data_IF_591840482904
#
_entry.id   IF_591840482904
#
_cell.length_a   1.000
_cell.length_b   1.000
_cell.length_c   1.000
_cell.angle_alpha   90.00
_cell.angle_beta   90.00
_cell.angle_gamma   90.00
#
_symmetry.space_group_name_H-M   'P 1'
#
loop_
_entity.id
_entity.type
_entity.pdbx_description
1 polymer ?
#
# COMPACT_ATOMS: atom_id res chain seq x y z
N UNK A 1 35.98 22.77 30.40
CA UNK A 1 36.63 21.15 29.86
C UNK A 1 35.49 21.43 28.86
N UNK A 2 36.25 21.84 27.34
CA UNK A 2 35.86 22.22 25.83
C UNK A 2 35.36 20.43 25.78
N UNK A 3 34.16 20.16 25.49
CA UNK A 3 33.61 18.98 24.35
C UNK A 3 33.80 19.09 23.24
N UNK A 4 35.03 19.29 22.18
CA UNK A 4 34.95 19.49 21.33
C UNK A 4 34.44 17.84 20.65
N UNK A 5 32.87 17.88 20.70
CA UNK A 5 32.65 16.89 19.22
C UNK A 5 33.10 17.82 18.28
N UNK A 6 33.51 16.36 17.84
CA UNK A 6 34.43 16.36 16.38
C UNK A 6 33.16 16.37 15.38
N UNK A 7 32.51 17.09 15.05
CA UNK A 7 31.23 16.80 14.54
C UNK A 7 31.24 16.16 13.57
N UNK A 8 32.19 15.91 12.28
CA UNK A 8 32.46 15.08 11.23
C UNK A 8 32.65 13.55 11.73
N UNK A 9 33.42 13.10 12.78
CA UNK A 9 33.59 12.06 13.37
C UNK A 9 31.93 11.44 13.66
N UNK A 10 31.16 12.06 14.27
CA UNK A 10 30.09 11.85 14.90
C UNK A 10 29.30 11.57 13.58
N UNK A 11 29.08 12.23 12.85
CA UNK A 11 28.44 12.22 11.49
C UNK A 11 28.65 11.14 10.73
N UNK A 12 30.21 10.57 10.54
CA UNK A 12 30.18 9.58 9.90
C UNK A 12 30.20 7.82 10.52
N UNK A 13 29.66 8.23 11.87
CA UNK A 13 29.66 7.00 12.35
C UNK A 13 28.15 6.78 12.84
N UNK A 14 27.26 8.09 13.04
CA UNK A 14 25.96 7.87 12.88
C UNK A 14 25.02 7.62 11.19
N UNK A 15 24.20 6.07 12.09
CA UNK A 15 23.90 5.10 11.04
C UNK A 15 22.23 6.54 10.44
N UNK A 16 22.24 7.02 9.77
CA UNK A 16 20.94 7.77 9.69
C UNK A 16 19.74 6.88 9.15
N UNK A 17 18.21 7.63 9.66
CA UNK A 17 17.25 6.32 9.18
C UNK A 17 16.87 6.21 7.68
N UNK A 18 16.25 4.95 7.44
CA UNK A 18 15.72 4.29 6.32
C UNK A 18 14.59 4.38 6.28
N UNK A 19 13.85 4.32 7.31
CA UNK A 19 12.32 4.25 7.22
C UNK A 19 12.26 4.64 8.80
N UNK A 20 10.79 5.40 8.41
CA UNK A 20 9.85 6.34 9.58
C UNK A 20 8.53 5.63 9.56
N UNK A 21 8.05 5.29 10.66
CA UNK A 21 6.70 5.64 10.69
C UNK A 21 6.00 7.05 10.70
N UNK A 22 7.03 7.46 11.22
CA UNK A 22 6.12 9.22 11.50
C UNK A 22 6.06 10.12 10.02
N UNK A 23 6.76 9.39 9.29
CA UNK A 23 6.70 9.92 8.12
C UNK A 23 5.01 10.26 7.38
N UNK A 24 4.06 10.13 8.07
CA UNK A 24 2.40 9.91 7.77
C UNK A 24 1.61 10.07 9.08
N UNK A 25 2.60 10.05 10.05
CA UNK A 25 1.92 10.47 11.18
C UNK A 25 3.38 10.67 12.22
N UNK A 26 2.98 12.18 12.72
CA UNK A 26 3.60 13.05 13.52
C UNK A 26 3.89 12.38 15.00
N UNK A 27 2.85 12.00 15.72
CA UNK A 27 2.68 11.55 17.07
C UNK A 27 2.76 9.93 17.22
N UNK A 28 3.85 9.16 16.01
CA UNK A 28 4.05 7.89 15.90
C UNK A 28 5.55 8.17 17.75
N UNK A 29 5.17 7.67 18.30
CA UNK A 29 6.12 7.19 19.75
C UNK A 29 6.87 6.46 19.06
N UNK A 30 7.06 5.56 17.78
CA UNK A 30 8.14 4.80 17.53
C UNK A 30 9.08 5.69 16.34
N UNK A 31 10.14 5.15 16.86
CA UNK A 31 11.64 5.73 16.59
C UNK A 31 11.50 5.10 14.83
N UNK A 32 12.21 5.93 14.07
CA UNK A 32 12.81 5.42 13.06
C UNK A 32 13.27 4.28 12.81
N UNK A 33 13.86 3.92 11.60
CA UNK A 33 14.91 2.61 11.83
C UNK A 33 16.05 2.43 10.77
N UNK A 34 17.10 2.17 11.06
CA UNK A 34 18.36 1.60 10.04
C UNK A 34 18.22 0.34 9.69
N UNK A 35 17.89 0.01 8.61
CA UNK A 35 17.75 -1.47 8.01
C UNK A 35 17.58 -1.77 6.62
N UNK A 36 18.35 -2.23 5.73
CA UNK A 36 18.43 -2.73 4.24
C UNK A 36 17.94 -4.36 4.40
N UNK A 37 17.11 -4.13 3.23
CA UNK A 37 16.77 -5.35 2.93
C UNK A 37 17.87 -6.04 1.95
N UNK A 38 18.20 -7.38 2.77
CA UNK A 38 19.51 -8.22 2.22
C UNK A 38 19.39 -9.43 1.48
N UNK A 39 18.09 -9.46 0.58
CA UNK A 39 17.53 -10.61 -0.16
C UNK A 39 16.82 -9.90 -1.56
N UNK A 40 16.46 -10.74 -2.21
CA UNK A 40 16.08 -10.27 -3.71
C UNK A 40 14.35 -9.98 -3.53
N UNK A 41 14.24 -8.80 -4.34
CA UNK A 41 12.88 -8.57 -4.17
C UNK A 41 12.50 -8.96 -5.99
N UNK A 42 11.04 -9.27 -5.94
CA UNK A 42 10.85 -9.20 -7.39
C UNK A 42 10.92 -7.91 -8.08
N UNK A 43 11.54 -8.06 -9.81
CA UNK A 43 11.97 -6.53 -10.34
C UNK A 43 10.58 -5.72 -10.51
N UNK A 44 9.71 -5.95 -10.47
CA UNK A 44 8.50 -5.17 -10.78
C UNK A 44 7.77 -4.42 -9.35
N UNK A 45 8.27 -4.81 -8.23
CA UNK A 45 8.01 -4.43 -6.66
C UNK A 45 8.72 -3.22 -6.59
N UNK A 46 8.31 -2.38 -6.45
CA UNK A 46 9.01 -0.72 -5.85
C UNK A 46 9.65 -1.29 -4.35
N UNK A 47 10.68 -0.75 -3.84
CA UNK A 47 11.19 -1.17 -2.75
C UNK A 47 12.42 -0.43 -2.85
N UNK A 48 13.28 -0.11 -1.63
CA UNK A 48 14.53 0.28 -1.48
C UNK A 48 15.72 -0.06 -1.62
N UNK A 49 15.57 -1.57 -2.38
CA UNK A 49 16.07 -2.31 -2.99
C UNK A 49 16.39 -2.28 -4.91
N UNK A 50 15.31 -2.18 -5.26
CA UNK A 50 15.11 -2.03 -6.37
C UNK A 50 14.95 -0.80 -6.82
N UNK A 51 14.74 0.33 -6.55
CA UNK A 51 15.04 1.92 -6.39
C UNK A 51 16.39 2.25 -6.51
N UNK A 52 17.00 3.21 -7.75
CA UNK A 52 18.08 3.91 -7.14
C UNK A 52 17.59 5.12 -6.29
N UNK A 53 18.40 4.84 -4.92
CA UNK A 53 17.95 5.67 -4.53
C UNK A 53 19.37 7.02 -4.26
N UNK A 54 18.97 8.25 -4.60
CA UNK A 54 20.05 9.21 -4.70
C UNK A 54 20.41 9.65 -3.19
N UNK A 55 19.66 9.44 -2.03
CA UNK A 55 19.68 9.79 -0.88
C UNK A 55 19.40 8.29 -0.08
N UNK A 56 20.07 7.47 0.90
CA UNK A 56 19.83 6.43 1.32
C UNK A 56 19.48 6.83 2.94
N UNK A 57 19.83 7.67 3.69
CA UNK A 57 19.57 7.93 4.84
C UNK A 57 19.03 9.14 5.09
N UNK A 58 18.07 9.84 6.22
CA UNK A 58 17.18 10.50 6.22
C UNK A 58 17.72 10.97 7.89
N UNK A 59 17.85 12.45 7.95
CA UNK A 59 18.02 12.93 9.46
C UNK A 59 16.93 13.01 10.05
N UNK A 60 16.89 12.91 11.13
CA UNK A 60 15.68 12.41 12.14
C UNK A 60 15.98 12.72 13.70
N UNK A 61 14.63 13.70 13.81
CA UNK A 61 15.01 14.65 15.37
C UNK A 61 15.31 14.11 16.72
N UNK A 62 14.85 12.63 16.28
CA UNK A 62 14.75 11.49 17.58
C UNK A 62 15.64 10.74 17.66
N UNK A 63 16.89 10.73 16.45
CA UNK A 63 18.19 9.58 16.09
C UNK A 63 19.46 9.58 16.80
N UNK A 64 19.12 9.89 17.74
CA UNK A 64 20.33 10.03 19.14
C UNK A 64 20.91 8.10 19.25
N UNK A 65 21.84 7.77 17.79
CA UNK A 65 22.88 7.02 17.93
C UNK A 65 21.96 5.60 17.70
N UNK A 66 21.26 5.24 16.16
CA UNK A 66 21.43 4.26 16.32
C UNK A 66 22.11 2.81 16.59
N UNK A 67 21.63 2.13 17.65
CA UNK A 67 22.58 0.31 17.92
C UNK A 67 21.58 -0.69 16.67
N UNK A 68 20.91 -0.35 16.44
CA UNK A 68 19.96 -1.56 15.72
C UNK A 68 18.26 -1.19 15.29
N UNK A 69 17.70 -1.95 14.97
CA UNK A 69 15.92 -2.07 15.28
C UNK A 69 15.64 -2.09 15.83
N UNK A 70 14.91 -0.93 17.05
CA UNK A 70 14.66 -1.15 18.35
C UNK A 70 13.19 -1.98 18.15
N UNK A 71 13.06 -2.51 20.12
CA UNK A 71 11.87 -3.58 20.47
C UNK A 71 10.67 -2.85 20.36
N UNK A 72 9.86 -3.43 19.96
CA UNK A 72 8.19 -2.70 19.80
C UNK A 72 7.83 -2.54 21.57
N UNK A 73 7.63 -1.56 21.92
CA UNK A 73 7.70 -1.03 23.29
C UNK A 73 6.28 -0.42 23.29
N UNK A 74 4.77 -0.29 22.07
CA UNK A 74 3.92 0.01 22.55
C UNK A 74 3.13 -0.59 21.60
N UNK A 75 2.07 -1.00 21.98
CA UNK A 75 0.97 -1.65 21.44
C UNK A 75 -0.15 -1.29 20.41
N UNK A 76 0.12 0.14 20.58
CA UNK A 76 -0.76 1.54 19.91
C UNK A 76 -0.29 1.68 18.20
N UNK A 77 1.13 1.18 18.34
CA UNK A 77 1.66 1.16 16.87
C UNK A 77 0.44 0.31 16.11
N UNK A 78 0.98 1.04 14.56
CA UNK A 78 0.13 -0.02 13.76
C UNK A 78 0.81 -0.73 13.06
N UNK A 79 0.00 -1.96 13.41
CA UNK A 79 0.29 -3.42 13.19
C UNK A 79 -0.76 -4.05 11.76
N UNK A 80 -0.01 -4.54 11.57
CA UNK A 80 -1.11 -6.01 10.70
C UNK A 80 -1.00 -7.20 11.26
N UNK A 81 -1.56 -8.45 11.63
CA UNK A 81 -1.87 -9.74 11.32
C UNK A 81 -1.45 -10.57 9.93
N UNK A 82 -0.52 -11.05 9.99
CA UNK A 82 -0.27 -11.89 8.71
C UNK A 82 0.39 -13.16 9.25
N UNK A 83 -0.82 -14.29 8.88
CA UNK A 83 -0.40 -15.78 8.75
C UNK A 83 0.73 -15.81 8.24
N UNK A 84 1.98 -16.17 8.83
CA UNK A 84 3.30 -16.57 7.88
C UNK A 84 3.32 -17.93 7.94
N UNK A 85 4.28 -18.98 6.67
CA UNK A 85 4.57 -20.29 7.27
C UNK A 85 5.14 -20.56 8.10
N UNK A 86 4.89 -21.64 8.64
CA UNK A 86 5.38 -22.41 9.72
C UNK A 86 5.36 -21.27 11.22
N UNK A 87 4.57 -20.06 11.51
CA UNK A 87 5.29 -19.46 12.47
C UNK A 87 3.71 -18.89 12.79
N UNK A 88 2.67 -19.11 11.93
CA UNK A 88 0.93 -18.59 12.11
C UNK A 88 1.02 -17.11 12.16
N UNK A 89 -0.03 -16.71 12.81
CA UNK A 89 -0.09 -15.12 12.84
C UNK A 89 1.01 -14.10 13.57
N UNK A 90 1.57 -13.40 12.14
CA UNK A 90 2.75 -12.97 13.31
C UNK A 90 2.19 -11.10 12.87
N UNK A 91 2.67 -10.42 14.01
CA UNK A 91 2.56 -8.93 13.68
C UNK A 91 3.61 -8.09 12.94
N UNK A 92 3.56 -7.57 12.03
CA UNK A 92 4.06 -6.84 11.14
C UNK A 92 3.29 -5.14 11.37
N UNK A 93 4.96 -4.46 12.08
CA UNK A 93 4.75 -2.56 11.88
C UNK A 93 5.61 -2.69 10.27
N UNK A 94 4.43 -2.04 9.16
CA UNK A 94 4.45 -1.70 8.24
C UNK A 94 5.70 -0.19 8.20
N UNK A 95 6.59 -0.62 7.37
CA UNK A 95 7.88 1.16 7.79
C UNK A 95 7.65 1.40 6.16
N UNK A 96 7.18 3.01 6.16
CA UNK A 96 7.56 3.44 4.61
C UNK A 96 8.93 3.54 4.66
N UNK A 97 9.99 3.07 3.47
CA UNK A 97 11.36 3.52 3.27
C UNK A 97 11.21 5.27 2.50
N UNK A 98 11.49 5.89 3.71
CA UNK A 98 11.91 7.12 3.31
C UNK A 98 12.14 7.78 1.93
N UNK A 99 13.80 6.89 1.69
CA UNK A 99 13.93 7.44 0.01
C UNK A 99 13.48 6.79 -1.16
N UNK A 100 12.16 6.03 -1.11
CA UNK A 100 11.17 5.82 -1.92
C UNK A 100 10.37 7.40 -2.35
N UNK A 101 9.91 7.76 -1.11
CA UNK A 101 9.34 9.18 -1.32
C UNK A 101 9.74 10.20 -1.82
N UNK A 102 11.52 10.20 -1.11
CA UNK A 102 12.32 11.18 -1.80
C UNK A 102 12.34 11.00 -3.40
N UNK A 103 13.10 9.91 -3.75
CA UNK A 103 13.04 9.38 -5.36
C UNK A 103 11.59 10.31 -5.78
N UNK A 104 10.31 9.73 -5.48
CA UNK A 104 9.05 10.45 -6.02
C UNK A 104 8.90 11.58 -6.87
N UNK A 105 9.25 12.55 -4.95
CA UNK A 105 9.24 13.87 -4.98
C UNK A 105 10.46 14.42 -6.13
N UNK A 106 11.67 14.07 -6.38
CA UNK A 106 12.64 14.49 -6.85
C UNK A 106 12.50 14.21 -8.70
N UNK A 107 11.62 13.00 -9.03
CA UNK A 107 11.90 12.32 -10.36
C UNK A 107 10.50 12.90 -10.91
N UNK A 108 9.28 13.21 -9.89
CA UNK A 108 8.01 13.72 -10.28
C UNK A 108 8.52 14.65 -11.42
N UNK A 109 9.39 15.75 -10.98
CA UNK A 109 10.03 16.67 -12.22
C UNK A 109 10.29 16.60 -13.43
N UNK A 110 11.42 15.33 -13.62
CA UNK A 110 12.04 14.59 -14.62
C UNK A 110 10.96 13.77 -15.55
N UNK A 111 9.62 13.67 -15.13
CA UNK A 111 8.77 13.25 -15.89
C UNK A 111 7.53 14.40 -15.62
N UNK A 112 7.39 15.36 -16.26
CA UNK A 112 6.70 16.59 -16.63
C UNK A 112 5.59 16.92 -15.02
N UNK A 113 6.06 16.33 -14.31
CA UNK A 113 5.07 16.29 -12.33
C UNK A 113 3.29 15.42 -13.49
N UNK A 114 3.98 14.96 -13.37
CA UNK A 114 2.51 13.54 -14.00
C UNK A 114 1.74 13.44 -12.40
N UNK A 115 2.43 13.35 -11.87
CA UNK A 115 1.94 12.34 -10.06
C UNK A 115 1.26 13.89 -9.02
N UNK A 116 0.09 13.32 -8.34
CA UNK A 116 -0.69 14.17 -7.73
C UNK A 116 0.51 14.57 -6.80
N UNK A 117 0.30 15.84 -6.40
CA UNK A 117 0.90 16.27 -4.70
C UNK A 117 -0.34 16.78 -3.59
N UNK A 118 0.45 15.56 -2.52
CA UNK A 118 -0.68 15.27 -1.24
C UNK A 118 -0.08 16.22 -0.53
N UNK A 119 -0.67 17.12 0.46
CA UNK A 119 -0.06 18.01 1.69
C UNK A 119 -0.39 16.81 2.84
N UNK A 120 0.80 16.17 3.57
CA UNK A 120 0.87 15.62 4.54
C UNK A 120 0.81 16.41 5.87
N UNK A 121 1.35 17.65 5.73
CA UNK A 121 1.16 18.48 6.68
C UNK A 121 1.41 20.13 6.05
N UNK A 122 0.26 21.04 6.41
CA UNK A 122 0.32 22.91 6.08
C UNK A 122 1.35 23.67 6.83
N UNK A 123 1.22 23.40 8.55
CA UNK A 123 1.98 23.99 9.27
C UNK A 123 3.69 23.91 8.76
N UNK A 124 3.99 25.11 8.58
CA UNK A 124 5.80 25.05 7.81
C UNK A 124 6.53 24.38 9.56
N UNK A 125 5.74 25.05 10.95
CA UNK A 125 6.61 24.84 12.27
C UNK A 125 6.70 23.81 12.65
N UNK A 126 5.76 22.95 11.75
CA UNK A 126 5.60 21.61 12.12
C UNK A 126 6.28 20.47 11.20
N UNK A 127 6.86 20.92 9.95
CA UNK A 127 7.49 19.79 9.09
C UNK A 127 8.90 19.20 9.69
N UNK A 128 9.38 20.10 11.04
CA UNK A 128 10.79 19.57 11.43
C UNK A 128 10.43 18.16 12.43
N UNK A 129 8.92 18.29 13.03
CA UNK A 129 8.32 17.32 13.99
C UNK A 129 8.23 16.11 13.22
N UNK A 130 8.33 15.88 11.78
CA UNK A 130 8.21 14.56 11.01
C UNK A 130 9.42 14.28 10.80
N UNK A 131 10.03 14.57 9.88
CA UNK A 131 11.45 13.93 9.21
C UNK A 131 12.53 14.80 8.04
N UNK A 132 13.27 14.86 7.79
CA UNK A 132 14.26 15.26 7.04
C UNK A 132 13.21 15.57 5.83
N UNK A 133 12.11 14.69 5.33
CA UNK A 133 11.98 14.52 3.59
C UNK A 133 10.48 15.62 3.66
N UNK A 134 10.13 15.56 4.81
CA UNK A 134 8.81 16.33 5.04
C UNK A 134 8.94 17.71 5.16
N UNK A 135 10.38 18.21 5.74
CA UNK A 135 10.69 19.39 5.69
C UNK A 135 11.13 19.73 4.86
N UNK A 136 12.28 19.25 4.12
CA UNK A 136 13.01 19.49 2.58
C UNK A 136 11.34 19.71 1.44
N UNK A 137 10.47 18.57 1.44
CA UNK A 137 9.31 18.61 0.78
C UNK A 137 8.23 19.72 1.15
N UNK A 138 8.48 20.72 2.29
CA UNK A 138 7.38 21.67 2.75
C UNK A 138 5.99 20.87 2.68
N UNK A 139 6.12 19.76 3.50
CA UNK A 139 4.79 19.23 4.20
C UNK A 139 4.38 18.16 2.98
N UNK A 140 4.56 18.37 1.68
CA UNK A 140 4.29 17.34 0.73
C UNK A 140 4.91 16.62 0.13
N UNK A 141 3.84 15.56 -0.42
CA UNK A 141 4.70 14.32 -0.88
C UNK A 141 4.07 14.16 -2.48
N UNK A 142 4.49 13.60 -3.51
CA UNK A 142 3.62 12.85 -4.76
C UNK A 142 3.88 11.72 -4.28
N UNK A 143 2.29 11.47 -5.66
CA UNK A 143 1.41 10.65 -5.25
C UNK A 143 0.83 9.82 -6.73
N UNK A 144 1.66 8.59 -7.26
CA UNK A 144 0.65 8.12 -8.14
C UNK A 144 -0.87 8.29 -7.92
N UNK A 145 -1.71 9.35 -8.77
CA UNK A 145 -3.03 9.49 -8.74
C UNK A 145 -3.97 8.18 -9.65
N UNK A 146 -5.10 7.26 -9.40
CA UNK A 146 -5.77 6.44 -10.39
C UNK A 146 -7.25 7.36 -10.18
N UNK A 147 -7.92 7.99 -11.09
CA UNK A 147 -8.71 8.61 -11.80
C UNK A 147 -9.93 7.65 -11.04
N UNK A 148 -11.65 8.87 -10.34
CA UNK A 148 -11.95 7.96 -10.07
C UNK A 148 -12.66 7.70 -11.17
N UNK A 149 -13.40 6.06 -10.78
CA UNK A 149 -14.21 5.33 -11.75
C UNK A 149 -15.79 5.51 -11.35
N UNK A 150 -16.22 6.67 -12.09
CA UNK A 150 -17.84 6.11 -11.89
C UNK A 150 -18.17 5.25 -12.24
N UNK A 151 -19.18 5.10 -10.91
CA UNK A 151 -20.16 3.96 -10.85
C UNK A 151 -21.22 3.31 -11.84
N UNK A 152 -20.73 2.54 -12.36
CA UNK A 152 -21.66 1.68 -13.56
C UNK A 152 -22.59 1.10 -13.09
N UNK A 153 -24.04 1.05 -13.37
CA UNK A 153 -24.94 -0.47 -13.27
C UNK A 153 -24.22 -1.62 -13.33
N UNK A 154 -24.33 -2.23 -12.33
CA UNK A 154 -23.74 -3.18 -11.66
C UNK A 154 -24.61 -5.11 -12.80
N UNK A 155 -24.02 -5.08 -13.90
CA UNK A 155 -24.24 -6.29 -15.07
C UNK A 155 -23.31 -7.13 -14.69
N UNK A 156 -24.11 -8.73 -14.98
CA UNK A 156 -23.29 -9.65 -15.04
C UNK A 156 -23.64 -10.52 -16.66
N UNK A 157 -22.60 -11.18 -17.00
CA UNK A 157 -22.47 -11.32 -18.53
C UNK A 157 -23.16 -12.88 -18.37
N UNK A 158 -23.50 -13.67 -19.11
CA UNK A 158 -23.84 -15.45 -19.34
C UNK A 158 -23.05 -15.78 -18.92
N UNK A 159 -21.35 -15.66 -18.96
CA UNK A 159 -20.55 -16.71 -18.80
C UNK A 159 -20.28 -16.99 -17.38
N UNK A 160 -20.46 -18.41 -16.95
CA UNK A 160 -20.60 -18.94 -15.41
C UNK A 160 -19.22 -19.52 -15.14
N UNK A 161 -19.31 -18.40 -13.99
CA UNK A 161 -18.01 -19.07 -12.88
C UNK A 161 -17.91 -20.44 -12.52
N UNK A 162 -16.73 -21.10 -12.69
CA UNK A 162 -16.24 -22.49 -12.25
C UNK A 162 -17.33 -22.69 -10.73
N UNK A 163 -17.29 -24.09 -11.13
CA UNK A 163 -18.64 -23.99 -9.06
C UNK A 163 -17.65 -23.82 -8.06
N UNK A 164 -16.09 -24.11 -8.29
CA UNK A 164 -15.20 -23.50 -7.09
C UNK A 164 -14.77 -21.99 -6.93
N UNK A 165 -15.76 -21.13 -7.72
CA UNK A 165 -15.01 -19.57 -7.94
C UNK A 165 -16.74 -19.15 -7.59
N UNK A 166 -16.79 -18.45 -6.73
CA UNK A 166 -18.38 -17.10 -7.54
C UNK A 166 -17.81 -15.57 -7.38
N UNK A 167 -18.66 -14.95 -7.67
CA UNK A 167 -18.11 -13.42 -7.11
C UNK A 167 -18.84 -12.60 -5.98
N UNK A 168 -18.07 -12.23 -5.21
CA UNK A 168 -18.83 -11.37 -4.71
C UNK A 168 -19.00 -10.18 -4.47
N UNK A 169 -19.88 -9.65 -4.66
CA UNK A 169 -19.85 -7.94 -5.06
C UNK A 169 -20.02 -6.89 -3.90
N UNK A 170 -19.61 -5.97 -3.42
CA UNK A 170 -19.54 -5.72 -1.96
C UNK A 170 -19.37 -3.86 -1.96
N UNK A 171 -19.87 -2.91 -1.44
CA UNK A 171 -19.86 -1.43 -1.18
C UNK A 171 -19.51 -1.35 -0.27
N UNK A 172 -18.81 -0.01 0.20
CA UNK A 172 -17.49 0.09 1.18
C UNK A 172 -18.06 1.51 1.29
N UNK A 173 -18.40 1.95 2.35
CA UNK A 173 -17.89 3.48 2.80
C UNK A 173 -16.69 3.12 3.88
N UNK A 174 -16.56 4.55 3.44
CA UNK A 174 -14.98 5.06 4.69
C UNK A 174 -13.94 4.24 3.66
N UNK A 175 -13.67 3.59 3.10
CA UNK A 175 -12.48 2.57 2.27
C UNK A 175 -11.05 3.55 2.69
N UNK A 176 -9.84 2.90 2.87
CA UNK A 176 -8.82 3.45 2.76
C UNK A 176 -8.40 3.64 1.80
N UNK A 177 -8.09 4.20 0.69
CA UNK A 177 -7.84 4.42 -0.82
C UNK A 177 -6.94 5.26 -1.20
N UNK A 178 -5.63 4.87 0.12
CA UNK A 178 -4.01 5.11 -0.18
C UNK A 178 -3.47 3.78 0.39
N UNK A 179 -2.34 4.07 -0.64
CA UNK A 179 -1.55 2.92 -0.22
C UNK A 179 -0.89 3.02 -0.13
N UNK A 180 -0.58 3.49 1.51
CA UNK A 180 0.26 4.36 2.06
C UNK A 180 1.17 5.62 1.35
N UNK A 181 -0.10 6.62 0.73
CA UNK A 181 -0.13 7.30 -0.05
C UNK A 181 1.36 7.64 -1.26
N UNK A 182 1.58 6.65 -1.02
CA UNK A 182 2.86 6.29 -2.52
C UNK A 182 1.71 6.32 -3.78
N UNK A 183 0.48 5.82 -3.68
CA UNK A 183 -0.76 6.20 -4.35
C UNK A 183 -1.68 5.95 -3.74
N UNK A 184 -2.70 7.02 -4.47
CA UNK A 184 -3.92 7.75 -4.18
C UNK A 184 -5.31 7.18 -5.23
N UNK A 185 -6.61 6.61 -4.56
CA UNK A 185 -7.84 6.47 -5.65
C UNK A 185 -7.99 4.99 -5.78
N UNK A 186 -7.23 4.06 -4.79
CA UNK A 186 -7.38 2.64 -5.12
C UNK A 186 -6.84 2.23 -3.35
N UNK A 187 -7.97 1.19 -2.99
CA UNK A 187 -7.15 0.22 -1.43
C UNK A 187 -5.90 -0.36 -2.00
N UNK A 188 -5.08 -0.62 -0.95
CA UNK A 188 -4.20 -1.62 -1.34
C UNK A 188 -4.46 -3.05 -1.25
N UNK A 189 -3.78 -3.80 -2.33
CA UNK A 189 -3.91 -5.43 -2.17
C UNK A 189 -3.87 -5.70 -1.26
N UNK A 190 -3.09 -5.43 -0.65
CA UNK A 190 -2.66 -6.03 0.98
C UNK A 190 -3.97 -6.04 1.73
N UNK A 191 -4.51 -4.86 2.02
CA UNK A 191 -5.72 -4.59 2.36
C UNK A 191 -7.00 -5.37 2.04
N UNK A 192 -6.75 -5.89 1.09
CA UNK A 192 -8.24 -6.36 0.43
C UNK A 192 -7.24 -8.14 0.83
N UNK A 193 -6.24 -8.34 0.38
CA UNK A 193 -5.78 -9.79 1.30
C UNK A 193 -5.85 -9.69 2.73
N UNK A 194 -5.88 -8.72 3.27
CA UNK A 194 -6.13 -8.58 4.81
C UNK A 194 -7.43 -9.21 5.25
N UNK A 195 -8.74 -8.98 4.21
CA UNK A 195 -9.53 -9.64 4.55
C UNK A 195 -9.63 -11.05 4.14
N UNK A 196 -9.30 -11.54 2.79
CA UNK A 196 -8.86 -12.78 2.79
C UNK A 196 -8.47 -13.74 3.68
N UNK A 197 -7.04 -13.66 4.58
CA UNK A 197 -6.56 -14.06 5.62
C UNK A 197 -7.01 -14.27 6.79
N UNK A 198 -8.47 -13.50 7.09
CA UNK A 198 -9.52 -13.38 7.98
C UNK A 198 -10.44 -14.20 7.95
N UNK A 199 -10.92 -14.62 6.64
CA UNK A 199 -11.59 -15.85 6.17
C UNK A 199 -11.15 -16.83 6.13
N UNK A 200 -9.89 -17.35 5.38
CA UNK A 200 -9.12 -18.45 5.51
C UNK A 200 -9.34 -18.96 6.76
N UNK A 201 -8.42 -17.75 8.19
CA UNK A 201 -8.27 -18.23 9.55
C UNK A 201 -9.78 -19.12 10.27
N UNK A 202 -11.06 -18.21 9.72
CA UNK A 202 -12.09 -18.59 10.33
C UNK A 202 -13.08 -19.78 9.19
N UNK A 203 -12.73 -19.90 8.32
CA UNK A 203 -13.19 -21.21 7.45
C UNK A 203 -12.16 -22.30 7.24
N UNK A 204 -10.77 -22.16 7.32
CA UNK A 204 -9.84 -23.29 7.41
C UNK A 204 -9.85 -23.65 5.85
N UNK A 205 -10.41 -22.50 4.77
CA UNK A 205 -10.41 -22.78 3.66
C UNK A 205 -9.53 -21.98 2.70
N UNK A 206 -8.13 -22.53 1.83
CA UNK A 206 -7.80 -21.27 1.24
C UNK A 206 -8.28 -20.83 0.06
N UNK A 207 -8.12 -19.15 -0.19
CA UNK A 207 -8.89 -18.47 -1.12
C UNK A 207 -7.86 -17.32 -1.86
N UNK A 208 -7.99 -17.79 -3.14
CA UNK A 208 -7.24 -16.77 -3.85
C UNK A 208 -7.90 -15.69 -4.66
N UNK A 209 -8.04 -14.43 -5.45
CA UNK A 209 -8.97 -13.29 -5.48
C UNK A 209 -8.38 -12.72 -6.69
N UNK A 210 -9.43 -12.66 -6.88
CA UNK A 210 -9.64 -11.41 -8.55
C UNK A 210 -9.81 -9.83 -7.94
N UNK A 211 -9.30 -8.55 -8.25
CA UNK A 211 -9.88 -7.69 -7.62
C UNK A 211 -11.00 -6.63 -9.25
N UNK A 212 -12.18 -6.92 -8.87
CA UNK A 212 -12.49 -5.98 -10.08
C UNK A 212 -13.22 -4.65 -9.49
N UNK A 213 -13.13 -3.42 -10.05
CA UNK A 213 -13.66 -1.98 -9.25
C UNK A 213 -14.65 -1.87 -10.38
N UNK A 214 -15.87 -1.72 -9.74
CA UNK A 214 -17.07 -0.87 -10.69
C UNK A 214 -17.79 0.40 -10.74
N UNK A 215 -16.72 0.91 -9.04
CA UNK A 215 -17.12 2.45 -8.90
C UNK A 215 -15.62 2.48 -7.70
N UNK A 216 -15.31 4.08 -7.85
CA UNK A 216 -14.72 5.09 -6.66
C UNK A 216 -15.45 5.97 -6.44
N UNK A 217 -15.31 6.70 -5.23
CA UNK A 217 -15.91 8.28 -4.84
C UNK A 217 -14.90 8.80 -4.09
N UNK A 218 -14.03 9.35 -4.28
CA UNK A 218 -12.71 9.87 -3.02
C UNK A 218 -13.55 11.32 -2.36
N UNK A 219 -13.39 11.00 -1.17
CA UNK A 219 -13.82 11.96 -0.21
C UNK A 219 -12.59 13.15 -0.66
N UNK A 220 -13.22 14.21 -0.65
CA UNK A 220 -12.15 15.50 -0.98
C UNK A 220 -11.55 15.63 0.13
N UNK A 221 -10.17 15.04 0.72
CA UNK A 221 -9.64 15.02 2.00
C UNK A 221 -10.10 14.74 3.07
N UNK A 222 -10.14 13.58 4.07
CA UNK A 222 -10.64 13.40 5.38
C UNK A 222 -9.15 13.87 5.89
N UNK A 223 -9.59 15.36 6.69
CA UNK A 223 -8.09 16.07 7.38
C UNK A 223 -8.62 15.45 8.84
N UNK A 224 -7.67 14.56 9.14
CA UNK A 224 -7.44 13.57 10.21
C UNK A 224 -7.27 14.57 11.23
N UNK A 225 -8.25 15.03 11.98
CA UNK A 225 -7.85 16.01 13.20
C UNK A 225 -8.07 17.48 13.01
N UNK A 226 -9.14 18.52 12.76
CA UNK A 226 -9.58 19.48 13.04
C UNK A 226 -9.36 19.41 14.10
N UNK A 227 -8.24 19.12 15.43
CA UNK A 227 -8.09 20.01 17.16
C UNK A 227 -8.33 21.26 17.24
N UNK A 228 -9.82 21.52 17.37
CA UNK A 228 -9.89 23.47 17.38
C UNK A 228 -9.34 23.78 18.50
N UNK A 229 -8.11 23.83 18.85
CA UNK A 229 -7.59 24.31 19.96
C UNK A 229 -7.91 25.89 20.47
N UNK A 230 -8.89 25.77 21.30
CA UNK A 230 -9.10 27.50 21.58
C UNK A 230 -7.96 27.85 22.86
N UNK A 231 -7.56 28.77 22.30
CA UNK A 231 -6.67 29.51 23.21
C UNK A 231 -7.37 30.27 24.01
N UNK A 232 -7.17 30.49 25.21
CA UNK A 232 -8.30 31.49 26.12
C UNK A 232 -8.43 33.10 25.94
N UNK A 233 -7.88 33.23 24.55
CA UNK A 233 -7.66 35.10 25.07
C UNK A 233 -7.31 34.58 22.98
N UNK A 234 -7.78 34.15 22.05
CA UNK A 234 -7.53 34.40 20.62
C UNK A 234 -8.21 33.74 20.43
N UNK A 235 -9.51 34.45 19.44
CA UNK A 235 -10.89 33.47 18.65
C UNK A 235 -10.05 33.32 17.17
N UNK A 236 -9.10 32.46 16.83
CA UNK A 236 -8.68 31.64 15.76
C UNK A 236 -9.17 30.26 15.63
N UNK A 237 -9.59 30.44 14.66
CA UNK A 237 -9.83 28.84 14.44
C UNK A 237 -8.57 28.74 13.19
N UNK A 238 -7.70 27.87 13.65
CA UNK A 238 -7.07 27.06 12.36
C UNK A 238 -7.71 26.12 12.01
N UNK A 239 -8.31 25.90 10.38
CA UNK A 239 -8.29 24.47 10.52
C UNK A 239 -7.20 24.03 9.85
N UNK A 240 -6.66 21.86 9.97
CA UNK A 240 -5.38 21.69 10.01
C UNK A 240 -5.68 20.57 8.81
N UNK A 241 -4.95 20.84 7.76
CA UNK A 241 -4.90 20.32 6.84
C UNK A 241 -3.73 18.59 7.01
N UNK A 242 -3.96 17.93 7.61
CA UNK A 242 -2.94 16.49 8.30
C UNK A 242 -3.58 15.67 7.45
N UNK A 243 -3.19 15.22 6.12
CA UNK A 243 -3.71 13.70 5.52
C UNK A 243 -2.33 12.83 5.57
N UNK A 244 -2.89 11.86 6.72
CA UNK A 244 -1.87 10.59 6.60
C UNK A 244 -3.10 9.37 5.71
N UNK A 245 -4.00 9.55 5.06
CA UNK A 245 -4.57 8.47 4.47
C UNK A 245 -5.51 9.21 3.46
N UNK A 246 -6.18 8.56 2.22
CA UNK A 246 -7.29 9.21 1.68
C UNK A 246 -8.09 8.09 1.87
N UNK A 247 -9.15 8.53 2.21
CA UNK A 247 -10.97 7.78 2.48
C UNK A 247 -11.60 7.94 1.46
N UNK A 248 -12.99 6.69 0.55
CA UNK A 248 -13.44 7.73 -0.32
C UNK A 248 -14.94 6.13 0.16
N UNK A 249 -16.01 6.12 -0.90
CA UNK A 249 -16.77 5.37 -1.12
C UNK A 249 -16.39 4.04 -2.24
N UNK A 250 -16.47 3.32 -2.44
CA UNK A 250 -15.71 2.02 -3.16
C UNK A 250 -16.69 1.03 -3.36
N UNK A 251 -16.94 0.64 -4.55
CA UNK A 251 -17.36 -0.94 -5.47
C UNK A 251 -16.66 -1.83 -5.84
N UNK A 252 -16.86 -3.13 -5.43
CA UNK A 252 -15.46 -3.83 -6.00
C UNK A 252 -16.34 -4.79 -6.06
N UNK A 253 -15.89 -6.02 -7.24
CA UNK A 253 -16.26 -7.34 -7.78
C UNK A 253 -15.31 -8.09 -7.45
N UNK A 254 -15.57 -8.75 -6.47
CA UNK A 254 -14.21 -9.55 -6.11
C UNK A 254 -14.51 -11.20 -6.18
N UNK A 255 -14.11 -11.71 -7.42
CA UNK A 255 -13.64 -12.86 -7.82
C UNK A 255 -13.49 -14.26 -6.79
N UNK A 256 -13.92 -14.92 -6.42
CA UNK A 256 -13.17 -15.62 -5.06
C UNK A 256 -12.99 -17.68 -5.54
N UNK A 257 -11.78 -18.02 -5.43
CA UNK A 257 -11.40 -19.22 -5.96
C UNK A 257 -11.38 -19.65 -4.73
N UNK A 258 -11.68 -20.94 -4.84
CA UNK A 258 -11.30 -22.08 -3.24
C UNK A 258 -10.71 -23.74 -4.16
N UNK A 259 -10.53 -23.81 -3.01
CA UNK A 259 -9.77 -25.66 -3.55
C UNK A 259 -10.86 -26.57 -4.24
N UNK A 260 -12.12 -26.25 -3.79
CA UNK A 260 -13.01 -26.94 -4.52
C UNK A 260 -14.36 -26.42 -3.99
N UNK A 261 -15.49 -26.78 -4.82
CA UNK A 261 -17.06 -26.28 -4.53
C UNK A 261 -17.71 -26.48 -3.11
N UNK A 262 -17.25 -27.40 -2.18
CA UNK A 262 -17.31 -27.68 -0.38
C UNK A 262 -17.03 -26.43 -0.15
N UNK A 263 -15.55 -26.20 -0.60
CA UNK A 263 -14.92 -25.25 0.02
C UNK A 263 -15.47 -24.04 -0.26
N UNK A 264 -15.87 -23.37 -1.64
CA UNK A 264 -16.39 -21.64 -2.00
C UNK A 264 -17.58 -21.99 -1.33
N UNK A 265 -18.69 -23.07 -0.84
CA UNK A 265 -19.72 -23.06 -0.23
C UNK A 265 -19.47 -22.61 1.03
N UNK A 266 -18.81 -22.81 2.07
CA UNK A 266 -18.19 -22.52 3.41
C UNK A 266 -18.32 -21.41 3.53
N UNK A 267 -17.24 -20.85 2.36
CA UNK A 267 -16.55 -19.28 2.45
C UNK A 267 -17.77 -18.67 1.57
N UNK A 268 -18.62 -19.05 1.29
CA UNK A 268 -19.93 -18.39 0.71
C UNK A 268 -20.55 -17.69 1.79
N UNK A 269 -21.27 -18.76 2.66
CA UNK A 269 -21.86 -18.64 3.66
C UNK A 269 -21.22 -17.72 5.10
N UNK A 270 -20.02 -18.03 5.45
CA UNK A 270 -19.10 -17.62 6.09
C UNK A 270 -19.56 -15.83 5.78
N UNK A 271 -19.42 -15.51 4.67
CA UNK A 271 -19.33 -14.00 4.43
C UNK A 271 -20.42 -13.89 4.30
N UNK A 272 -20.99 -14.30 3.79
CA UNK A 272 -22.60 -13.64 4.36
C UNK A 272 -23.53 -13.25 5.25
N UNK A 273 -23.32 -13.64 5.82
CA UNK A 273 -23.58 -14.15 7.53
C UNK A 273 -23.17 -13.18 8.68
N UNK A 274 -21.67 -12.82 7.76
CA UNK A 274 -20.47 -11.82 8.94
C UNK A 274 -20.56 -10.29 8.80
N UNK A 275 -20.29 -9.12 9.46
CA UNK A 275 -20.11 -8.07 9.03
C UNK A 275 -18.35 -8.11 9.08
N UNK A 276 -18.34 -7.42 7.73
CA UNK A 276 -16.93 -7.20 6.86
C UNK A 276 -16.62 -6.08 6.90
N UNK A 277 -15.63 -5.69 7.30
CA UNK A 277 -14.59 -5.11 7.08
C UNK A 277 -13.57 -4.83 5.76
N UNK A 278 -13.77 -3.86 4.24
CA UNK A 278 -12.29 -4.12 3.80
C UNK A 278 -11.58 -2.91 3.57
N UNK A 279 -10.56 -2.86 3.77
CA UNK A 279 -9.53 -1.91 3.80
C UNK A 279 -9.99 -0.75 4.36
N UNK A 280 -10.34 -0.51 6.21
CA UNK A 280 -10.39 -0.19 7.00
C UNK A 280 -12.30 0.07 6.90
N UNK A 281 -13.00 0.35 5.84
CA UNK A 281 -14.51 0.71 5.44
C UNK A 281 -15.35 -0.22 5.63
N UNK A 282 -16.41 0.27 6.03
CA UNK A 282 -17.39 -0.91 6.24
C UNK A 282 -17.91 -1.59 4.90
N UNK A 283 -18.48 -2.32 5.27
CA UNK A 283 -19.53 -3.36 3.96
C UNK A 283 -20.77 -2.78 4.65
N UNK A 284 -21.90 -1.84 3.91
CA UNK A 284 -22.97 -1.55 3.91
C UNK A 284 -23.54 -3.02 3.07
N UNK A 285 -23.07 -2.97 2.25
CA UNK A 285 -24.23 -3.80 1.00
C UNK A 285 -23.44 -5.14 0.53
N UNK A 286 -23.67 -6.21 0.27
CA UNK A 286 -23.00 -7.47 -0.36
C UNK A 286 -23.85 -8.39 -0.83
N UNK A 287 -23.36 -8.98 -1.81
CA UNK A 287 -24.35 -9.76 -2.64
C UNK A 287 -23.33 -11.17 -3.25
N UNK A 288 -23.59 -12.17 -3.63
CA UNK A 288 -22.59 -13.42 -4.51
C UNK A 288 -23.59 -13.34 -5.26
N UNK A 289 -23.22 -13.39 -6.59
CA UNK A 289 -23.34 -14.56 -7.49
C UNK A 289 -22.59 -15.53 -8.73
N UNK A 290 -22.35 -16.09 -9.63
CA UNK A 290 -21.88 -16.94 -10.43
C UNK A 290 -21.20 -16.92 -11.72
N UNK A 291 -21.55 -15.18 -11.66
CA UNK A 291 -21.30 -14.97 -13.00
C UNK A 291 -20.29 -13.90 -13.08
N UNK A 292 -19.84 -13.65 -14.34
CA UNK A 292 -18.50 -12.82 -14.83
C UNK A 292 -18.80 -11.45 -14.02
N UNK A 293 -18.62 -10.38 -13.42
CA UNK A 293 -19.22 -8.97 -13.70
C UNK A 293 -18.74 -8.66 -15.20
N UNK A 294 -19.59 -7.90 -15.53
CA UNK A 294 -19.46 -6.86 -16.67
C UNK A 294 -19.18 -5.27 -15.99
N UNK A 295 -18.79 -4.22 -16.89
CA UNK A 295 -18.66 -2.79 -16.75
C UNK A 295 -17.82 -2.88 -15.50
N UNK A 296 -16.41 -3.47 -15.28
CA UNK A 296 -15.67 -3.47 -13.98
C UNK A 296 -14.33 -3.40 -14.88
N UNK A 297 -13.49 -2.31 -14.00
CA UNK A 297 -12.06 -2.42 -14.01
C UNK A 297 -11.65 -3.50 -13.48
N UNK A 298 -11.24 -4.54 -14.08
CA UNK A 298 -10.13 -5.77 -13.55
C UNK A 298 -8.68 -5.03 -12.61
N UNK A 299 -8.10 -5.12 -11.94
CA UNK A 299 -6.93 -4.80 -11.33
C UNK A 299 -5.81 -6.06 -11.87
N UNK A 300 -4.77 -6.43 -12.39
CA UNK A 300 -3.64 -6.85 -12.81
C UNK A 300 -2.24 -6.42 -12.03
N UNK A 301 -1.31 -7.08 -12.25
CA UNK A 301 -0.36 -7.07 -11.68
C UNK A 301 0.79 -6.73 -13.20
N UNK A 302 1.45 -5.75 -13.35
CA UNK A 302 2.18 -5.39 -14.54
C UNK A 302 3.27 -6.43 -14.59
N UNK A 303 3.20 -7.39 -15.66
CA UNK A 303 4.47 -8.06 -16.03
C UNK A 303 5.31 -7.34 -16.88
N UNK A 304 6.74 -6.76 -16.57
CA UNK A 304 7.71 -6.75 -17.01
C UNK A 304 8.30 -7.27 -18.61
N UNK A 305 7.95 -8.42 -18.54
CA UNK A 305 7.99 -9.78 -20.04
C UNK A 305 7.11 -9.03 -20.88
N UNK A 306 5.64 -8.74 -20.58
CA UNK A 306 4.94 -8.84 -21.53
C UNK A 306 4.25 -7.49 -21.88
N UNK A 307 4.84 -6.00 -20.99
CA UNK A 307 4.29 -4.95 -20.82
C UNK A 307 4.78 -4.54 -22.06
N UNK A 308 5.49 -4.67 -22.61
CA UNK A 308 6.41 -3.87 -23.78
C UNK A 308 5.59 -4.26 -25.12
N UNK A 309 5.26 -5.97 -25.43
CA UNK A 309 4.13 -6.02 -26.52
C UNK A 309 2.54 -5.96 -26.32
N UNK A 310 2.25 -5.43 -24.95
CA UNK A 310 1.14 -5.18 -24.61
C UNK A 310 0.32 -3.49 -24.80
N UNK A 311 1.80 -2.86 -24.74
CA UNK A 311 2.20 -1.72 -25.04
C UNK A 311 1.58 -1.22 -26.98
N UNK A 312 2.60 -2.24 -27.44
CA UNK A 312 2.77 -2.71 -28.72
C UNK A 312 1.20 -1.97 -29.65
N UNK A 313 0.61 -3.54 -29.18
CA UNK A 313 -0.75 -4.12 -29.19
C UNK A 313 -1.63 -2.79 -28.98
N UNK A 314 -1.24 -1.91 -28.13
CA UNK A 314 -2.80 -1.12 -28.05
C UNK A 314 -2.11 0.42 -28.64
N UNK A 315 -0.96 0.15 -29.63
CA UNK A 315 -0.52 1.63 -30.51
C UNK A 315 0.40 2.50 -29.52
N UNK A 316 0.59 2.22 -28.51
CA UNK A 316 1.35 3.04 -27.42
C UNK A 316 3.22 3.29 -27.90
N UNK A 317 3.52 4.18 -28.40
CA UNK A 317 4.81 4.35 -28.53
C UNK A 317 5.56 5.13 -28.08
N UNK A 318 7.39 5.15 -28.03
CA UNK A 318 7.97 6.52 -27.68
C UNK A 318 8.11 6.03 -25.71
N UNK A 319 7.60 5.00 -25.52
CA UNK A 319 8.35 4.62 -24.15
C UNK A 319 9.08 3.75 -23.73
N UNK A 320 10.42 3.81 -23.47
CA UNK A 320 11.65 2.57 -23.22
C UNK A 320 10.75 1.53 -21.98
N UNK A 321 10.57 0.62 -22.09
CA UNK A 321 9.90 -0.15 -20.61
C UNK A 321 10.77 -0.70 -19.69
N UNK A 322 11.04 -1.53 -20.26
CA UNK A 322 12.23 -1.96 -19.09
C UNK A 322 13.07 -1.35 -18.76
N UNK A 323 13.02 -0.99 -17.72
CA UNK A 323 13.83 0.22 -16.89
C UNK A 323 14.72 -1.14 -15.35
N UNK A 324 16.27 -1.10 -15.27
CA UNK A 324 16.61 -1.92 -13.89
C UNK A 324 15.73 -0.87 -12.38
N UNK A 325 15.92 -0.19 -12.86
CA UNK A 325 14.92 1.25 -11.68
C UNK A 325 13.27 0.43 -11.26
N UNK A 326 12.71 0.31 -10.66
CA UNK A 326 11.33 0.06 -10.85
C UNK A 326 10.49 1.43 -10.28
N UNK A 327 10.95 2.03 -9.85
CA UNK A 327 10.41 3.51 -9.80
C UNK A 327 10.44 3.98 -11.20
N UNK A 328 11.08 4.01 -11.74
CA UNK A 328 11.46 4.75 -13.52
C UNK A 328 10.63 4.01 -13.96
N UNK A 329 10.47 2.38 -14.14
CA UNK A 329 9.30 1.79 -14.67
C UNK A 329 7.99 2.42 -14.52
N UNK A 330 7.91 2.52 -13.01
CA UNK A 330 6.49 3.01 -12.74
C UNK A 330 5.79 4.00 -13.55
N UNK A 331 6.75 5.20 -13.10
CA UNK A 331 6.93 6.56 -13.79
C UNK A 331 6.32 6.69 -14.93
N UNK A 332 7.11 5.73 -15.64
CA UNK A 332 7.27 5.98 -17.22
C UNK A 332 5.96 5.33 -18.04
N UNK A 333 5.20 3.86 -17.26
CA UNK A 333 4.11 3.16 -17.42
C UNK A 333 2.83 4.17 -16.73
N UNK A 334 2.93 5.17 -15.88
CA UNK A 334 1.47 5.67 -15.16
C UNK A 334 1.86 7.30 -16.73
N UNK A 335 2.56 7.34 -17.04
CA UNK A 335 2.26 8.66 -18.12
C UNK A 335 1.79 8.12 -19.37
N UNK A 336 2.27 6.74 -20.06
CA UNK A 336 1.25 6.44 -20.81
C UNK A 336 -0.57 6.42 -20.75
N UNK A 337 -0.86 6.66 -19.59
CA UNK A 337 -2.46 6.98 -18.71
C UNK A 337 -3.18 7.90 -19.41
N UNK A 338 -1.94 9.09 -20.53
CA UNK A 338 -2.45 10.09 -20.56
C UNK A 338 -2.71 9.91 -22.34
N UNK A 339 -2.57 8.75 -23.09
CA UNK A 339 -2.55 7.97 -24.05
C UNK A 339 -4.20 7.27 -23.69
N UNK A 340 -3.97 6.21 -23.51
CA UNK A 340 -5.04 5.43 -23.48
C UNK A 340 -5.83 5.32 -22.17
N UNK A 341 -7.09 5.66 -22.42
CA UNK A 341 -8.42 6.21 -21.55
C UNK A 341 -8.91 4.72 -21.30
N UNK A 342 -8.62 3.34 -21.67
CA UNK A 342 -9.26 2.47 -21.23
C UNK A 342 -8.63 1.96 -20.21
N UNK A 343 -7.40 1.68 -20.09
CA UNK A 343 -6.22 0.83 -19.76
C UNK A 343 -5.45 2.34 -18.33
N UNK A 344 -5.30 2.24 -17.56
CA UNK A 344 -4.59 2.79 -16.81
C UNK A 344 -3.35 1.56 -15.55
N UNK A 345 -2.33 2.51 -15.78
CA UNK A 345 -1.15 2.06 -14.71
C UNK A 345 -1.62 2.85 -13.54
N UNK A 346 -1.07 2.27 -12.35
CA UNK A 346 -0.92 3.08 -11.06
C UNK A 346 -0.11 2.01 -10.46
N UNK A 347 0.09 2.08 -8.83
CA UNK A 347 0.81 1.69 -7.86
C UNK A 347 0.06 0.84 -6.72
N UNK A 348 0.09 0.00 -6.12
CA UNK A 348 -0.56 -0.31 -5.25
C UNK A 348 0.30 -1.29 -3.57
N UNK A 349 0.06 -1.18 -2.89
CA UNK A 349 0.62 -1.82 -1.60
C UNK A 349 0.23 -3.15 -1.97
N UNK A 350 1.75 -4.24 -1.85
CA UNK A 350 1.17 -5.50 -2.17
C UNK A 350 2.46 -6.32 -1.49
N UNK A 351 2.90 -5.84 -0.58
CA UNK A 351 3.14 -7.16 0.49
C UNK A 351 4.35 -6.14 1.45
N UNK A 352 5.08 -7.48 2.00
CA UNK A 352 6.19 -6.92 3.35
C UNK A 352 7.48 -7.39 2.95
N UNK A 353 8.62 -6.78 2.97
CA UNK A 353 9.45 -7.17 2.62
C UNK A 353 10.71 -6.81 4.53
N UNK A 354 10.51 -8.06 5.15
CA UNK A 354 10.98 -8.32 6.27
C UNK A 354 12.77 -7.45 6.63
N UNK A 355 12.59 -6.73 7.84
CA UNK A 355 13.44 -6.24 8.14
C UNK A 355 14.17 -6.57 9.64
N UNK A 356 13.63 -7.97 9.96
CA UNK A 356 13.94 -8.19 11.07
C UNK A 356 13.04 -9.21 10.84
N UNK A 357 13.68 -10.92 11.71
CA UNK A 357 13.62 -11.86 11.94
C UNK A 357 12.41 -11.25 13.19
N UNK A 358 11.03 -12.57 12.23
CA UNK A 358 10.00 -12.32 14.00
C UNK A 358 10.64 -12.92 15.00
N UNK A 359 10.42 -12.09 15.67
CA UNK A 359 10.56 -12.37 17.35
C UNK A 359 9.39 -12.05 18.30
N UNK A 360 9.66 -12.60 19.51
CA UNK A 360 8.63 -12.41 20.36
C UNK A 360 8.51 -10.99 21.30
N UNK A 361 7.08 -10.55 21.37
CA UNK A 361 7.25 -9.28 21.81
C UNK A 361 5.74 -9.88 22.52
N UNK A 362 5.79 -8.78 24.08
CA UNK A 362 4.61 -8.79 24.68
C UNK A 362 3.49 -7.78 24.08
N UNK A 363 4.07 -6.30 23.63
CA UNK A 363 3.43 -5.66 22.70
C UNK A 363 3.17 -6.03 21.48
N UNK A 364 2.95 -7.03 21.03
CA UNK A 364 2.87 -7.70 19.79
C UNK A 364 1.11 -8.05 19.64
N UNK A 365 0.38 -7.06 18.58
CA UNK A 365 -1.36 -7.98 18.62
C UNK A 365 -1.66 -9.18 17.81
N UNK A 366 -0.74 -9.82 17.57
CA UNK A 366 -0.73 -11.19 16.95
C UNK A 366 -1.13 -12.26 18.21
N UNK A 367 -1.49 -13.15 18.03
CA UNK A 367 -2.10 -14.58 19.00
C UNK A 367 -0.95 -15.18 19.09
N UNK A 368 0.62 -15.42 18.48
CA UNK A 368 1.54 -15.83 18.42
C UNK A 368 2.40 -15.39 19.44
N UNK A 369 2.00 -13.85 19.78
CA UNK A 369 2.69 -12.66 20.16
C UNK A 369 4.32 -12.71 19.61
N UNK A 370 4.60 -13.23 18.26
CA UNK A 370 5.53 -12.53 17.40
C UNK A 370 5.41 -11.74 16.71
N UNK A 371 6.33 -10.84 16.33
CA UNK A 371 6.74 -9.18 15.21
C UNK A 371 7.12 -8.85 14.84
N UNK A 372 7.67 -8.57 14.05
CA UNK A 372 8.77 -7.88 12.81
C UNK A 372 8.58 -6.63 12.50
N UNK A 373 9.17 -5.44 12.49
CA UNK A 373 8.88 -4.75 11.30
C UNK A 373 9.58 -5.03 9.68
N UNK A 374 8.57 -4.41 8.59
CA UNK A 374 9.37 -4.60 6.99
C UNK A 374 9.10 -3.35 6.56
N UNK A 375 9.66 -3.37 5.58
CA UNK A 375 9.73 -2.71 4.39
C UNK A 375 7.76 -2.89 3.70
N UNK A 376 7.22 -1.39 3.10
CA UNK A 376 6.25 -2.03 2.53
C UNK A 376 6.82 -1.88 1.07
N UNK A 377 6.09 -3.73 0.07
CA UNK A 377 6.03 -3.77 -1.56
C UNK A 377 5.34 -2.85 -1.85
N UNK A 378 5.53 -2.27 -3.17
CA UNK A 378 4.40 -1.58 -3.96
C UNK A 378 4.53 -2.10 -5.34
N UNK A 379 3.64 -2.89 -6.14
CA UNK A 379 3.61 -3.42 -7.24
C UNK A 379 3.30 -2.31 -8.32
N UNK A 380 3.39 -1.89 -9.62
CA UNK A 380 3.37 -1.67 -10.09
C UNK A 380 2.28 -2.28 -11.08
N UNK A 381 0.72 -1.72 -11.24
CA UNK A 381 -0.12 -2.26 -11.27
C UNK A 381 -1.16 -1.89 -12.31
N UNK A 382 -1.73 -2.87 -13.29
CA UNK A 382 -2.76 -1.61 -14.48
C UNK A 382 -4.04 -2.28 -14.04
N UNK A 383 -5.26 -1.39 -14.40
CA UNK A 383 -6.44 -1.47 -14.46
C UNK A 383 -6.63 -2.07 -15.79
N UNK A 384 -7.45 -2.68 -16.27
CA UNK A 384 -8.21 -2.93 -17.50
C UNK A 384 -10.00 -3.07 -17.42
N UNK A 385 -10.49 -2.66 -18.29
CA UNK A 385 -12.24 -3.21 -18.61
C UNK A 385 -12.06 -4.58 -19.01
N UNK A 386 -10.90 -4.94 -19.41
CA UNK A 386 -10.86 -6.41 -20.39
C UNK A 386 -10.58 -7.37 -19.21
N UNK A 387 -11.49 -8.57 -18.94
CA UNK A 387 -11.54 -9.50 -18.24
C UNK A 387 -10.65 -10.93 -19.17
N UNK A 388 -9.20 -10.78 -18.29
CA UNK A 388 -8.34 -11.71 -18.98
C UNK A 388 -7.78 -12.75 -17.68
N UNK A 389 -8.60 -13.97 -17.64
CA UNK A 389 -8.58 -15.17 -16.88
C UNK A 389 -6.82 -14.94 -16.68
N UNK A 390 -6.05 -15.44 -17.09
CA UNK A 390 -4.80 -15.74 -17.24
C UNK A 390 -4.39 -14.54 -16.52
N UNK A 391 -3.52 -14.48 -15.62
CA UNK A 391 -3.41 -13.85 -14.26
C UNK A 391 -3.51 -12.37 -13.72
N UNK A 392 -5.50 -13.08 -13.56
CA UNK A 392 -6.42 -12.35 -12.98
C UNK A 392 -6.56 -12.73 -11.09
N UNK A 393 -5.50 -14.04 -10.41
CA UNK A 393 -5.98 -14.23 -9.60
C UNK A 393 -4.96 -14.11 -8.58
N UNK A 394 -5.02 -12.67 -7.62
CA UNK A 394 -4.03 -12.50 -6.48
C UNK A 394 -3.59 -13.47 -6.12
N UNK A 395 -2.99 -13.99 -5.64
CA UNK A 395 -2.01 -15.65 -4.41
C UNK A 395 -1.19 -14.91 -3.73
N UNK A 396 -0.91 -15.37 -2.58
CA UNK A 396 0.28 -15.16 -1.39
C UNK A 396 1.38 -15.81 -1.56
N UNK A 397 2.53 -15.38 -2.24
CA UNK A 397 3.49 -16.18 -2.04
C UNK A 397 4.62 -15.18 -0.85
N UNK A 398 5.45 -16.24 -0.66
CA UNK A 398 6.01 -16.95 0.69
C UNK A 398 7.50 -16.40 0.16
N UNK A 399 8.47 -16.20 1.03
CA UNK A 399 9.85 -16.60 1.14
C UNK A 399 10.08 -16.83 2.51
N UNK A 400 10.49 -17.36 3.01
CA UNK A 400 9.81 -17.95 4.90
C UNK A 400 11.21 -16.70 5.42
N UNK A 401 10.85 -16.17 6.53
CA UNK A 401 11.92 -15.07 6.89
C UNK A 401 12.12 -13.94 6.37
N UNK A 402 11.96 -14.07 4.87
CA UNK A 402 12.28 -12.95 4.19
C UNK A 402 11.40 -11.89 3.78
N UNK A 403 10.01 -12.37 2.77
CA UNK A 403 9.28 -11.35 2.06
C UNK A 403 7.80 -12.29 2.07
N UNK A 404 6.78 -11.56 2.19
CA UNK A 404 5.42 -12.27 2.40
C UNK A 404 4.48 -11.11 1.09
N UNK A 405 3.91 -11.51 0.09
CA UNK A 405 3.44 -10.71 -0.68
C UNK A 405 1.82 -11.09 -1.55
N UNK A 406 1.36 -10.48 -2.30
CA UNK A 406 0.36 -11.03 -3.00
C UNK A 406 0.66 -10.71 -4.84
N UNK A 407 0.51 -11.40 -5.66
CA UNK A 407 1.19 -11.28 -7.15
C UNK A 407 0.42 -12.17 -7.61
N UNK A 408 -0.06 -11.45 -8.90
CA UNK A 408 -1.11 -12.21 -9.97
C UNK A 408 -0.49 -12.79 -10.84
N UNK A 409 0.91 -12.78 -10.77
CA UNK A 409 1.91 -13.48 -11.86
C UNK A 409 2.41 -14.93 -11.35
#
# INVERSE_FOLDING_TARGET
MNINFNTEEFLATAKQATHSPALFHKKSMHSPIYAEIQFDIPLNYISSKTVHLRKNGFKELNCATFKGIPDLVDSKVKQVSIPLKDLGPVAITPMPAIGIYYELNKRNKDYGNALLEVTVEDRERSFSDYNELIEISQGKINSFNTPEITLRPIEFSKSKLPDDEFCLTVFIDDANLSSNLIATGLPSVTSIASFFNYVELKTGQKVDFAIGISGTEKNQNVSVREKVIKYPRTRTNVGVGQVDQSNGKLALHLIISCESPSAANQVRDYILNEDIRIATGLVYQKSICDFVPENTYWLYEADPKTVDDDLRNRYVSGFPVFQPDTLDYAMQLYGTNIVDSRHKYTVTSNGYALLNAPTFSTYSRSETKLHCYAEILYAVCYLSEEYLPDNLFWKKKEVPGQLVYWSSL
#
